data_IF_574204028486
#
_entry.id   IF_574204028486
#
_cell.length_a   1.000
_cell.length_b   1.000
_cell.length_c   1.000
_cell.angle_alpha   90.00
_cell.angle_beta   90.00
_cell.angle_gamma   90.00
#
_symmetry.space_group_name_H-M   'P 1'
#
loop_
_entity.id
_entity.type
_entity.pdbx_description
1 polymer ?
#
# COMPACT_ATOMS: atom_id res chain seq x y z
N UNK A 1 -24.49 11.99 0.10
CA UNK A 1 -23.12 12.54 0.20
C UNK A 1 -22.47 12.06 1.60
N UNK A 2 -21.50 10.69 1.00
CA UNK A 2 -20.76 10.48 2.42
C UNK A 2 -19.38 11.37 2.35
N UNK A 3 -18.78 11.71 3.30
CA UNK A 3 -17.97 12.70 3.54
C UNK A 3 -16.73 11.79 3.41
N UNK A 4 -15.85 11.86 2.27
CA UNK A 4 -14.20 11.60 2.21
C UNK A 4 -13.82 11.33 3.27
N UNK A 5 -13.21 10.46 4.34
CA UNK A 5 -12.72 10.87 5.24
C UNK A 5 -10.92 10.68 4.85
N UNK A 6 -10.50 11.76 5.05
CA UNK A 6 -8.96 12.39 4.63
C UNK A 6 -8.51 11.49 6.10
N UNK A 7 -7.68 10.99 6.22
CA UNK A 7 -6.48 10.99 7.66
C UNK A 7 -5.25 11.01 6.61
N UNK A 8 -4.72 12.01 7.33
CA UNK A 8 -3.13 12.53 7.33
C UNK A 8 -2.54 12.55 8.54
N UNK A 9 -1.35 11.33 8.32
CA UNK A 9 -0.26 11.37 9.04
C UNK A 9 1.04 12.06 8.91
N UNK A 10 1.41 12.75 9.28
CA UNK A 10 2.66 13.56 9.26
C UNK A 10 3.78 13.55 10.44
N UNK A 11 3.24 12.81 11.27
CA UNK A 11 4.74 12.90 12.37
C UNK A 11 4.90 11.48 12.51
N UNK A 12 6.61 11.20 12.78
CA UNK A 12 7.18 10.39 12.38
C UNK A 12 7.20 9.47 13.58
N UNK A 13 7.33 8.54 13.86
CA UNK A 13 7.74 7.23 14.19
C UNK A 13 6.25 7.12 15.44
N UNK A 14 5.13 7.19 14.54
CA UNK A 14 3.75 7.04 15.24
C UNK A 14 2.80 5.80 14.86
N UNK A 15 2.39 5.33 15.54
CA UNK A 15 1.14 4.01 15.64
C UNK A 15 0.25 4.86 15.57
N UNK A 16 -0.96 4.42 14.37
CA UNK A 16 -2.31 4.79 14.36
C UNK A 16 -3.25 3.46 14.26
N UNK A 17 -4.57 3.62 14.60
CA UNK A 17 -5.22 2.45 14.03
C UNK A 17 -7.19 3.21 13.47
N UNK A 18 -7.17 2.92 12.11
CA UNK A 18 -7.66 3.78 10.90
C UNK A 18 -8.71 2.29 10.93
N UNK A 19 -10.34 3.11 10.79
CA UNK A 19 -11.30 1.90 9.77
C UNK A 19 -12.11 2.86 9.13
N UNK A 20 -12.43 2.74 7.69
CA UNK A 20 -12.80 2.84 6.33
C UNK A 20 -14.36 2.19 6.75
N UNK A 21 -15.24 3.13 7.04
CA UNK A 21 -16.51 2.18 6.97
C UNK A 21 -17.30 3.24 5.89
N UNK A 22 -16.66 3.41 4.87
CA UNK A 22 -17.76 4.24 3.82
C UNK A 22 -16.36 4.62 2.66
N UNK A 23 -15.21 3.81 2.20
CA UNK A 23 -14.10 4.84 1.96
C UNK A 23 -13.22 5.82 2.49
N UNK A 24 -12.77 6.28 2.21
CA UNK A 24 -11.96 7.05 2.71
C UNK A 24 -10.48 7.05 2.23
N UNK A 25 -9.68 8.02 2.34
CA UNK A 25 -7.85 8.60 1.84
C UNK A 25 -6.92 8.84 3.34
N UNK A 26 -6.18 7.56 3.05
CA UNK A 26 -5.00 7.36 4.01
C UNK A 26 -3.93 7.96 3.62
N UNK A 27 -3.23 9.36 4.12
CA UNK A 27 -2.14 10.26 3.56
C UNK A 27 -0.93 9.67 4.40
N UNK A 28 0.18 8.72 4.41
CA UNK A 28 1.60 8.82 5.13
C UNK A 28 2.39 9.37 4.83
N UNK A 29 2.69 10.80 5.20
CA UNK A 29 3.84 11.72 4.54
C UNK A 29 4.76 12.10 5.40
N UNK A 30 4.81 10.54 6.92
CA UNK A 30 6.20 10.47 7.47
C UNK A 30 6.87 9.04 7.86
N UNK A 31 7.85 9.34 8.25
CA UNK A 31 8.49 8.22 8.77
C UNK A 31 8.71 7.71 9.76
N UNK A 32 8.86 6.10 9.55
CA UNK A 32 9.11 5.37 10.51
C UNK A 32 7.42 5.21 11.05
N UNK A 33 6.27 5.04 10.25
CA UNK A 33 4.63 4.84 10.65
C UNK A 33 4.52 3.33 10.49
N UNK A 34 3.73 3.01 11.68
CA UNK A 34 3.24 1.86 11.66
C UNK A 34 1.54 1.99 11.85
N UNK A 35 0.74 1.24 10.60
CA UNK A 35 -0.80 1.78 10.35
C UNK A 35 -1.07 0.15 10.24
N UNK A 36 -2.25 0.24 11.01
CA UNK A 36 -3.39 -0.97 11.00
C UNK A 36 -4.38 -0.21 10.24
N UNK A 37 -5.25 -0.60 8.89
CA UNK A 37 -6.49 -0.39 8.73
C UNK A 37 -7.57 -1.26 8.26
N UNK A 38 -8.49 -0.77 8.49
CA UNK A 38 -9.43 -1.88 8.59
C UNK A 38 -11.05 -1.53 8.18
N UNK A 39 -11.67 -2.71 7.31
CA UNK A 39 -12.64 -1.94 6.54
C UNK A 39 -12.24 -1.92 5.18
N UNK A 40 -13.10 -1.06 4.20
CA UNK A 40 -13.14 -1.11 2.88
C UNK A 40 -12.69 0.32 2.56
N UNK A 41 -11.66 1.20 2.44
CA UNK A 41 -10.90 1.76 2.04
C UNK A 41 -10.38 2.59 0.86
N UNK A 42 -10.71 3.58 0.46
CA UNK A 42 -10.73 4.15 -1.11
C UNK A 42 -9.12 3.78 -1.32
N UNK A 43 -8.57 4.49 -0.46
CA UNK A 43 -6.79 5.02 -1.49
C UNK A 43 -5.84 5.03 0.08
N UNK A 44 -5.11 4.22 0.25
CA UNK A 44 -3.69 4.44 0.84
C UNK A 44 -2.22 5.11 -0.32
N UNK A 45 -1.70 6.07 0.38
CA UNK A 45 -1.05 6.95 0.03
C UNK A 45 0.36 7.03 1.06
N UNK A 46 1.24 6.49 0.43
CA UNK A 46 2.75 6.13 1.23
C UNK A 46 3.87 7.14 0.88
N UNK A 47 3.82 8.22 1.01
CA UNK A 47 5.35 8.88 0.57
C UNK A 47 6.58 8.44 1.36
N UNK A 48 5.93 8.70 3.11
CA UNK A 48 6.98 7.92 4.07
C UNK A 48 7.76 6.78 3.85
N UNK A 49 9.13 6.78 4.24
CA UNK A 49 9.73 5.75 4.38
C UNK A 49 9.93 5.03 5.68
N UNK A 50 9.93 3.21 6.02
CA UNK A 50 10.51 2.31 6.88
C UNK A 50 8.69 2.58 7.51
N UNK A 51 7.87 2.67 6.69
CA UNK A 51 6.50 2.46 7.51
C UNK A 51 5.84 0.71 7.53
N UNK A 52 5.32 0.57 8.57
CA UNK A 52 4.67 -0.93 7.98
C UNK A 52 3.20 -0.29 8.15
N UNK A 53 2.47 -0.98 7.40
CA UNK A 53 1.10 -1.31 6.98
C UNK A 53 0.27 -2.55 6.87
N UNK A 54 -0.62 -2.71 8.11
CA UNK A 54 -1.80 -3.81 7.86
C UNK A 54 -2.73 -3.37 7.40
N UNK A 55 -3.55 -3.74 6.02
CA UNK A 55 -5.05 -3.51 5.75
C UNK A 55 -5.64 -4.49 5.79
N UNK A 56 -6.53 -4.20 5.43
CA UNK A 56 -7.90 -5.09 4.80
C UNK A 56 -8.07 -4.91 3.16
N UNK A 57 -8.76 -4.25 2.79
CA UNK A 57 -9.59 -3.52 1.32
C UNK A 57 -8.89 -2.72 1.12
N UNK A 58 -8.42 -1.97 -0.05
CA UNK A 58 -7.66 -0.93 -0.56
C UNK A 58 -7.89 -1.13 -1.99
N UNK A 59 -9.03 -0.05 -2.50
CA UNK A 59 -8.83 0.19 -4.38
C UNK A 59 -7.45 0.69 -4.67
N UNK A 60 -6.91 1.67 -4.24
CA UNK A 60 -5.87 2.36 -4.67
C UNK A 60 -4.54 1.67 -3.40
N UNK A 61 -3.25 1.23 -3.78
CA UNK A 61 -2.31 1.39 -2.69
C UNK A 61 -1.12 1.97 -3.73
N UNK A 62 -0.77 3.65 -2.98
CA UNK A 62 0.15 3.95 -3.94
C UNK A 62 1.12 4.37 -2.98
N UNK A 63 2.66 3.48 -3.12
CA UNK A 63 3.91 4.05 -2.35
C UNK A 63 5.25 4.42 -3.30
N UNK A 64 5.13 5.76 -2.47
CA UNK A 64 6.35 6.46 -3.42
C UNK A 64 7.57 6.45 -2.43
N UNK A 65 7.10 5.85 -1.17
CA UNK A 65 8.62 5.84 -0.39
C UNK A 65 9.47 4.86 -0.51
N UNK A 66 10.48 4.89 0.50
CA UNK A 66 11.17 3.94 0.62
C UNK A 66 11.56 2.67 1.64
N UNK A 67 11.06 1.53 1.71
CA UNK A 67 12.02 0.54 2.79
C UNK A 67 10.57 0.41 3.23
N UNK A 68 9.30 0.43 2.69
CA UNK A 68 8.01 0.42 3.10
C UNK A 68 7.35 -1.28 3.50
N UNK A 69 6.57 -1.71 4.51
CA UNK A 69 6.67 -3.08 4.59
C UNK A 69 4.79 -3.03 4.39
N UNK A 70 4.08 -3.84 3.72
CA UNK A 70 2.43 -3.45 3.19
C UNK A 70 2.14 -4.80 3.29
N UNK A 71 1.10 -5.38 4.22
CA UNK A 71 0.19 -6.05 3.83
C UNK A 71 -1.15 -5.99 4.27
N UNK A 72 -1.47 -6.74 2.87
CA UNK A 72 -3.22 -6.23 2.48
C UNK A 72 -3.91 -7.92 1.93
N UNK A 73 -4.77 -7.19 2.59
CA UNK A 73 -6.12 -8.77 2.36
C UNK A 73 -6.59 -8.63 0.18
N UNK A 74 -6.93 -7.29 0.05
CA UNK A 74 -7.54 -7.39 -1.13
C UNK A 74 -7.05 -6.36 -1.48
N UNK A 75 -6.30 -5.88 -2.82
CA UNK A 75 -5.72 -4.59 -3.37
C UNK A 75 -6.27 -4.54 -4.80
N UNK A 76 -7.07 -3.50 -5.28
CA UNK A 76 -7.50 -3.37 -6.52
C UNK A 76 -6.28 -2.68 -7.97
N UNK A 77 -5.27 -2.29 -7.27
CA UNK A 77 -4.53 -1.55 -8.41
C UNK A 77 -3.39 -1.38 -7.06
N UNK A 78 -2.12 -1.80 -7.31
CA UNK A 78 -0.62 -0.87 -6.54
C UNK A 78 -0.17 -0.75 -7.88
N UNK A 79 0.31 0.71 -7.55
CA UNK A 79 1.38 1.46 -7.86
C UNK A 79 2.83 1.46 -7.11
N UNK A 80 3.92 1.31 -7.43
CA UNK A 80 4.94 1.21 -6.78
C UNK A 80 6.11 1.74 -7.31
N UNK A 81 6.37 3.28 -6.68
CA UNK A 81 7.41 3.95 -7.28
C UNK A 81 8.61 4.37 -6.46
N UNK A 82 8.33 3.78 -4.92
CA UNK A 82 9.78 3.85 -3.99
C UNK A 82 10.58 2.61 -4.23
N UNK A 83 11.31 2.25 -3.76
CA UNK A 83 12.51 1.39 -3.52
C UNK A 83 12.37 0.51 -2.27
N UNK A 84 12.98 -0.78 -2.57
CA UNK A 84 13.63 -2.00 -1.54
C UNK A 84 11.88 -1.86 -0.42
N UNK A 85 11.07 -1.95 -1.22
CA UNK A 85 9.45 -2.32 -0.31
C UNK A 85 9.09 -3.95 -0.30
N UNK A 86 8.34 -4.11 0.46
CA UNK A 86 8.31 -5.68 0.63
C UNK A 86 6.74 -5.49 0.82
N UNK A 87 5.71 -6.00 0.06
CA UNK A 87 4.30 -6.01 -0.25
C UNK A 87 3.60 -7.48 -0.46
N UNK A 88 2.99 -8.01 0.56
CA UNK A 88 2.51 -9.16 0.51
C UNK A 88 0.37 -9.28 0.68
N UNK A 89 -0.20 -9.51 -0.33
CA UNK A 89 -1.29 -9.36 -0.63
C UNK A 89 -1.76 -10.56 -1.05
N UNK A 90 -3.50 -11.04 -0.63
CA UNK A 90 -3.96 -12.03 -0.73
C UNK A 90 -4.57 -12.26 -2.00
N UNK A 91 -5.18 -11.08 -2.54
CA UNK A 91 -5.46 -10.99 -4.44
C UNK A 91 -5.20 -9.47 -4.28
N UNK A 92 -4.98 -9.34 -5.92
CA UNK A 92 -4.45 -8.41 -6.50
C UNK A 92 -5.37 -8.18 -7.85
N UNK A 93 -5.50 -7.04 -8.86
CA UNK A 93 -5.79 -7.21 -10.26
C UNK A 93 -5.07 -6.21 -11.17
N UNK A 94 -4.48 -4.99 -10.38
CA UNK A 94 -3.23 -4.31 -11.32
C UNK A 94 -1.98 -3.96 -10.39
N UNK A 95 -0.89 -4.13 -11.01
CA UNK A 95 0.21 -4.15 -10.15
C UNK A 95 1.04 -3.23 -11.32
N UNK A 96 1.51 -2.39 -11.04
CA UNK A 96 2.45 -1.13 -11.36
C UNK A 96 3.98 -1.01 -10.97
N UNK A 97 4.56 -1.06 -11.04
CA UNK A 97 6.12 -1.02 -10.49
C UNK A 97 7.49 0.05 -11.47
N UNK A 98 7.42 1.07 -10.71
CA UNK A 98 8.63 1.67 -12.12
C UNK A 98 9.44 2.02 -10.93
N UNK A 99 9.71 1.48 -9.53
CA UNK A 99 10.76 1.58 -8.45
C UNK A 99 11.99 0.57 -8.80
N UNK A 100 12.42 0.46 -7.97
CA UNK A 100 13.65 -0.49 -7.76
C UNK A 100 14.07 -1.53 -6.74
N UNK A 101 14.57 -2.36 -6.87
CA UNK A 101 14.71 -3.48 -5.30
C UNK A 101 13.66 -3.80 -4.89
N UNK A 102 12.56 -3.88 -5.61
CA UNK A 102 11.19 -4.08 -4.77
C UNK A 102 10.93 -5.32 -4.69
N UNK A 103 10.02 -6.13 -3.88
CA UNK A 103 9.75 -7.65 -3.72
C UNK A 103 8.05 -7.56 -3.53
N UNK A 104 7.35 -8.09 -4.05
CA UNK A 104 5.58 -8.14 -4.07
C UNK A 104 5.07 -9.73 -4.42
N UNK A 105 4.49 -9.82 -3.59
CA UNK A 105 3.78 -11.52 -3.08
C UNK A 105 2.52 -11.25 -3.24
N UNK A 106 1.50 -12.21 -3.96
CA UNK A 106 0.66 -12.17 -3.72
C UNK A 106 -0.23 -13.89 -4.11
N UNK A 107 -1.70 -14.21 -3.56
CA UNK A 107 -2.04 -15.35 -3.17
C UNK A 107 -2.77 -15.73 -4.37
N UNK A 108 -3.92 -14.84 -4.75
CA UNK A 108 -4.41 -15.49 -5.94
C UNK A 108 -4.95 -14.00 -6.40
N UNK A 109 -5.63 -14.10 -7.98
CA UNK A 109 -5.79 -13.23 -9.04
C UNK A 109 -5.25 -13.71 -10.40
N UNK A 110 -5.20 -12.78 -11.48
CA UNK A 110 -4.07 -12.86 -12.27
C UNK A 110 -4.39 -11.37 -13.24
N UNK A 111 -3.00 -10.65 -12.06
CA UNK A 111 -3.04 -9.24 -12.31
C UNK A 111 -2.44 -8.85 -13.40
N UNK A 112 -3.05 -7.47 -14.03
CA UNK A 112 -2.30 -7.11 -15.16
C UNK A 112 -1.13 -6.76 -14.42
N UNK A 113 0.10 -6.96 -15.21
CA UNK A 113 1.48 -6.52 -14.48
C UNK A 113 2.52 -5.65 -15.47
N UNK A 114 2.31 -4.49 -15.01
CA UNK A 114 3.39 -4.00 -15.55
C UNK A 114 4.71 -3.10 -15.07
N UNK A 115 6.36 -3.78 -15.08
CA UNK A 115 6.90 -3.32 -14.13
C UNK A 115 7.99 -2.57 -15.28
N UNK A 116 8.58 -1.46 -15.14
CA UNK A 116 9.21 -0.52 -15.96
C UNK A 116 10.80 -0.65 -14.99
N UNK A 117 10.59 -1.04 -13.42
CA UNK A 117 11.51 -1.45 -12.15
C UNK A 117 12.63 -1.84 -12.72
N UNK A 118 13.55 -1.95 -11.82
CA UNK A 118 14.61 -2.56 -12.11
C UNK A 118 15.11 -3.32 -10.84
N UNK A 119 15.64 -4.61 -10.60
CA UNK A 119 15.33 -5.94 -9.65
C UNK A 119 14.50 -5.78 -8.79
N UNK A 120 13.05 -5.95 -9.47
CA UNK A 120 12.16 -6.07 -8.89
C UNK A 120 11.59 -7.79 -8.67
N UNK A 121 10.86 -8.03 -7.74
CA UNK A 121 10.40 -10.03 -8.00
C UNK A 121 9.21 -9.67 -7.68
N UNK A 122 8.38 -10.27 -8.32
CA UNK A 122 6.56 -10.09 -8.43
C UNK A 122 6.18 -12.11 -8.80
N UNK A 123 6.12 -12.27 -7.27
CA UNK A 123 5.66 -13.47 -7.10
C UNK A 123 4.44 -13.98 -7.01
N UNK A 124 3.61 -14.95 -7.41
CA UNK A 124 2.48 -15.54 -6.78
C UNK A 124 2.81 -16.70 -5.58
N UNK A 125 1.90 -16.54 -4.42
CA UNK A 125 2.74 -17.43 -3.84
C UNK A 125 2.20 -18.73 -3.36
#
# INVERSE_FOLDING_TARGET
MTREMEHRITEPGTTHTIRCDAGGDIDVRADDVTLTLSGDCEELEIDGSRTTVTSENLNDLDIQGDSNSVTASEVRELSLEGSTNTITLSSVTEIDVEGSDNTVSYESGDPRVDDEGRNTTIDAA
#
